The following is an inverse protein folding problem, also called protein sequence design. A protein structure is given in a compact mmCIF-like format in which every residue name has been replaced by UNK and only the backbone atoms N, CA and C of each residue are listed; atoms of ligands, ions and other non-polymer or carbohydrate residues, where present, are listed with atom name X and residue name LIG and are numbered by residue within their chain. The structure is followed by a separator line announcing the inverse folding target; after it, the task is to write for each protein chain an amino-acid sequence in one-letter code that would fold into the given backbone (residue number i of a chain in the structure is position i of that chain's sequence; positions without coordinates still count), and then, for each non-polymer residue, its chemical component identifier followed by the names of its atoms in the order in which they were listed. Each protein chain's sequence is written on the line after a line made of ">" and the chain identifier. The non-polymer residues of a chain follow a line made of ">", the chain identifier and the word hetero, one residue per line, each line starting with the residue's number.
data_IF_862668411638
#
_entry.id   IF_862668411638
#
_cell.length_a   1.000
_cell.length_b   1.000
_cell.length_c   1.000
_cell.angle_alpha   90.00
_cell.angle_beta   90.00
_cell.angle_gamma   90.00
#
_symmetry.space_group_name_H-M   'P 1'
#
loop_
_entity.id
_entity.type
_entity.pdbx_description
1 polymer ?
#
# COMPACT_ATOMS: atom_id res chain seq x y z
N UNK A 1 17.06 -38.47 -2.11
CA UNK A 1 17.25 -37.03 -2.47
C UNK A 1 15.94 -36.29 -2.02
N UNK A 2 15.82 -35.70 -0.44
CA UNK A 2 14.63 -35.25 -0.01
C UNK A 2 14.61 -34.30 -0.45
N UNK A 3 13.81 -33.58 -1.18
CA UNK A 3 13.03 -32.37 -1.11
C UNK A 3 12.27 -31.45 -0.15
N UNK A 4 12.96 -30.27 0.78
CA UNK A 4 12.09 -30.18 1.31
C UNK A 4 10.82 -29.29 0.74
N UNK A 5 9.72 -29.08 1.56
CA UNK A 5 8.58 -29.22 1.08
C UNK A 5 8.26 -27.65 1.86
N UNK A 6 9.10 -26.77 1.99
CA UNK A 6 9.02 -25.49 1.86
C UNK A 6 9.34 -24.26 0.75
N UNK A 7 9.29 -25.02 -0.48
CA UNK A 7 9.45 -24.51 -1.96
C UNK A 7 8.79 -24.95 -3.15
N UNK A 8 7.83 -24.94 -2.45
CA UNK A 8 6.32 -24.66 -3.44
C UNK A 8 6.04 -23.17 -3.39
N UNK A 9 5.81 -22.65 -4.16
CA UNK A 9 5.38 -20.78 -4.59
C UNK A 9 3.88 -21.31 -3.92
N UNK A 10 3.03 -20.29 -3.10
CA UNK A 10 2.09 -20.80 -2.77
C UNK A 10 0.83 -20.33 -3.68
N UNK A 11 -0.24 -21.53 -3.40
CA UNK A 11 -0.98 -21.61 -4.60
C UNK A 11 -2.11 -21.11 -3.97
N UNK A 12 -2.77 -19.54 -4.27
CA UNK A 12 -3.76 -18.39 -3.83
C UNK A 12 -5.41 -19.48 -3.84
N UNK A 13 -4.92 -20.70 -5.01
CA UNK A 13 -6.35 -21.35 -4.77
C UNK A 13 -6.69 -22.28 -3.14
N UNK A 14 -5.67 -22.52 -2.94
CA UNK A 14 -5.98 -23.03 -1.14
C UNK A 14 -7.05 -21.98 -0.18
N UNK A 15 -7.09 -20.77 -0.72
CA UNK A 15 -7.48 -19.74 0.05
C UNK A 15 -9.31 -20.22 0.23
N UNK A 16 -10.09 -20.81 -0.89
CA UNK A 16 -11.45 -21.29 -0.77
C UNK A 16 -12.04 -21.69 0.75
N UNK A 17 -11.08 -22.21 1.67
CA UNK A 17 -11.70 -23.25 2.77
C UNK A 17 -12.27 -22.38 3.49
N UNK A 18 -11.63 -20.81 3.68
CA UNK A 18 -12.25 -19.82 4.76
C UNK A 18 -13.81 -19.28 5.06
N UNK A 19 -14.39 -19.89 3.79
CA UNK A 19 -15.79 -19.43 3.49
C UNK A 19 -16.55 -20.08 3.57
N UNK A 20 -16.50 -21.39 4.67
CA UNK A 20 -16.92 -22.12 5.73
C UNK A 20 -16.96 -22.10 6.71
N UNK A 21 -16.25 -20.81 7.52
CA UNK A 21 -16.12 -21.26 8.83
C UNK A 21 -16.97 -19.60 9.45
N UNK A 22 -17.78 -19.48 8.38
CA UNK A 22 -18.71 -18.14 8.50
C UNK A 22 -20.17 -18.72 8.75
N UNK A 23 -20.30 -20.03 9.52
CA UNK A 23 -21.24 -20.53 10.04
C UNK A 23 -22.08 -20.44 10.98
N UNK A 24 -22.50 -19.10 11.78
CA UNK A 24 -23.11 -18.69 12.83
C UNK A 24 -22.52 -18.09 13.97
N UNK A 25 -21.68 -17.20 14.02
CA UNK A 25 -21.35 -16.09 15.31
C UNK A 25 -21.69 -15.09 15.02
N UNK A 26 -22.10 -14.36 15.30
CA UNK A 26 -22.08 -12.58 15.69
C UNK A 26 -20.98 -12.19 15.44
N UNK A 27 -21.48 -10.81 14.56
CA UNK A 27 -20.30 -9.47 14.49
C UNK A 27 -19.07 -9.59 15.15
N UNK A 28 -17.83 -10.00 14.50
CA UNK A 28 -16.52 -9.64 14.51
C UNK A 28 -15.90 -8.49 14.13
N UNK A 29 -15.83 -7.17 14.51
CA UNK A 29 -15.52 -5.79 13.32
C UNK A 29 -16.63 -5.21 13.18
N UNK A 30 -17.21 -4.80 14.38
CA UNK A 30 -18.15 -3.42 14.12
C UNK A 30 -17.60 -2.30 13.62
N UNK A 31 -18.58 -0.88 13.51
CA UNK A 31 -17.54 0.23 13.08
C UNK A 31 -16.59 0.92 13.60
N UNK A 32 -15.53 1.02 13.21
CA UNK A 32 -13.90 1.39 13.67
C UNK A 32 -14.17 2.97 14.12
N UNK A 33 -14.26 3.29 15.44
CA UNK A 33 -14.11 4.71 15.84
C UNK A 33 -13.11 4.86 15.80
N UNK A 34 -12.89 6.26 14.94
CA UNK A 34 -11.71 7.23 14.97
C UNK A 34 -11.25 7.67 16.10
N UNK A 35 -10.48 8.48 16.76
CA UNK A 35 -9.69 8.95 18.11
C UNK A 35 -10.88 9.80 18.31
N UNK A 36 -11.87 10.65 17.36
CA UNK A 36 -12.66 12.08 17.56
C UNK A 36 -14.34 11.40 17.89
N UNK A 37 -13.98 9.52 17.96
CA UNK A 37 -15.36 8.89 18.06
C UNK A 37 -16.56 8.77 16.57
N UNK A 38 -15.29 9.28 15.35
CA UNK A 38 -15.91 9.13 14.49
C UNK A 38 -15.91 7.73 13.80
N UNK A 39 -17.72 7.19 13.12
CA UNK A 39 -17.32 5.48 12.52
C UNK A 39 -16.99 5.81 10.54
N UNK A 40 -16.01 5.34 10.81
CA UNK A 40 -15.69 5.51 9.20
C UNK A 40 -16.28 4.17 8.72
N UNK A 41 -16.73 3.79 7.29
CA UNK A 41 -17.10 3.38 6.76
C UNK A 41 -17.18 3.42 5.74
N UNK A 42 -16.24 2.49 4.57
CA UNK A 42 -15.80 2.37 3.16
C UNK A 42 -17.04 1.56 2.12
N UNK A 43 -17.76 2.77 1.97
CA UNK A 43 -18.80 2.00 0.77
C UNK A 43 -18.84 2.09 -0.44
N UNK A 44 -18.05 2.88 -1.13
CA UNK A 44 -17.50 3.18 -2.40
C UNK A 44 -16.40 2.00 -2.94
N UNK A 45 -16.38 1.52 -4.18
CA UNK A 45 -15.68 0.82 -4.86
C UNK A 45 -14.60 2.05 -5.59
N UNK A 46 -13.31 1.64 -5.88
CA UNK A 46 -12.32 2.55 -6.69
C UNK A 46 -12.80 3.98 -7.14
N UNK A 47 -13.69 2.26 -8.92
CA UNK A 47 -14.72 3.80 -9.25
C UNK A 47 -15.23 4.77 -8.94
N UNK A 48 -15.69 4.45 -7.76
CA UNK A 48 -16.55 6.07 -7.04
C UNK A 48 -18.23 5.00 -7.06
N UNK A 49 -18.31 3.23 -7.66
CA UNK A 49 -19.35 2.30 -7.44
C UNK A 49 -19.88 2.26 -5.60
N UNK A 50 -21.02 2.51 -4.87
CA UNK A 50 -21.64 2.49 -4.12
C UNK A 50 -22.06 1.10 -3.82
N UNK A 51 -21.30 0.48 -2.41
CA UNK A 51 -21.26 -1.21 -2.31
C UNK A 51 -22.46 -1.59 -1.46
N UNK A 52 -22.95 -2.31 -1.63
CA UNK A 52 -24.57 -3.17 -0.44
C UNK A 52 -23.44 -3.05 0.76
N UNK A 53 -22.79 -3.62 1.03
CA UNK A 53 -22.03 -3.20 2.44
C UNK A 53 -20.69 -2.77 2.42
N UNK A 54 -20.35 -2.46 3.31
CA UNK A 54 -18.95 -1.40 3.40
C UNK A 54 -17.69 -2.54 3.43
N UNK A 55 -16.57 -2.44 3.16
CA UNK A 55 -15.32 -3.29 3.23
C UNK A 55 -14.92 -2.34 4.29
N UNK A 56 -13.98 -3.09 5.68
CA UNK A 56 -13.41 -3.65 6.55
C UNK A 56 -11.76 -2.96 6.23
N UNK A 57 -11.21 -2.51 7.12
CA UNK A 57 -9.75 -1.71 7.01
C UNK A 57 -8.99 -2.71 8.01
N UNK A 58 -8.35 -3.69 7.77
CA UNK A 58 -7.14 -4.72 8.42
C UNK A 58 -6.07 -4.62 7.94
N UNK A 59 -4.98 -5.50 8.42
CA UNK A 59 -4.02 -5.70 8.41
C UNK A 59 -3.75 -6.67 6.82
N UNK A 60 -2.63 -6.72 6.24
CA UNK A 60 -2.60 -6.65 4.58
C UNK A 60 -3.29 -6.04 3.89
N UNK A 61 -4.22 -5.42 3.93
CA UNK A 61 -5.12 -4.74 2.51
C UNK A 61 -4.77 -3.68 2.57
N UNK A 62 -5.09 -3.22 0.98
CA UNK A 62 -4.52 -2.04 0.71
C UNK A 62 -5.61 -1.24 0.21
N UNK A 63 -4.90 0.19 0.75
CA UNK A 63 -5.94 0.99 0.70
C UNK A 63 -5.70 2.25 -0.35
N UNK A 64 -6.42 2.94 -0.67
CA UNK A 64 -6.70 4.11 -1.42
C UNK A 64 -6.37 5.52 -0.29
N UNK A 65 -5.90 6.25 -0.41
CA UNK A 65 -5.69 7.67 0.76
C UNK A 65 -5.40 9.08 -0.34
N UNK A 66 -5.99 9.88 1.03
CA UNK A 66 -5.72 11.60 0.45
C UNK A 66 -4.34 11.40 0.49
N UNK A 67 -3.62 12.29 -0.80
CA UNK A 67 -2.26 12.42 -0.72
C UNK A 67 -1.76 13.85 0.36
N UNK A 68 -1.00 14.10 0.62
CA UNK A 68 -0.62 14.90 1.86
C UNK A 68 0.08 15.78 0.86
N UNK A 69 -0.82 17.24 0.89
CA UNK A 69 -0.34 18.05 -0.04
C UNK A 69 1.01 19.00 0.34
N UNK A 70 1.85 18.58 1.31
CA UNK A 70 3.42 19.09 1.27
C UNK A 70 4.16 18.19 0.79
N UNK A 71 3.81 17.09 0.54
CA UNK A 71 4.80 15.74 -0.31
C UNK A 71 4.18 15.28 -1.80
N UNK A 72 2.89 15.82 -2.11
CA UNK A 72 2.36 15.84 -3.33
C UNK A 72 3.06 16.12 -4.57
N UNK A 73 4.32 16.18 -4.72
CA UNK A 73 5.03 16.39 -5.79
C UNK A 73 5.04 16.32 -7.39
N UNK A 74 4.00 14.88 -7.47
CA UNK A 74 3.48 14.73 -8.33
C UNK A 74 1.76 14.76 -8.95
N UNK A 75 1.55 15.84 -7.93
CA UNK A 75 -0.21 16.25 -8.21
C UNK A 75 -1.08 15.23 -8.45
N UNK A 76 -0.97 14.28 -7.82
CA UNK A 76 -1.68 12.72 -7.69
C UNK A 76 -3.00 12.87 -6.84
N UNK A 77 -4.21 12.30 -7.07
CA UNK A 77 -5.67 12.82 -6.54
C UNK A 77 -5.59 11.22 -5.68
N UNK A 78 -4.70 10.50 -5.57
CA UNK A 78 -4.79 9.91 -4.42
C UNK A 78 -3.76 9.14 -4.53
N UNK A 79 -2.92 8.08 -3.31
CA UNK A 79 -2.15 7.80 -3.19
C UNK A 79 -2.54 6.31 -2.53
N UNK A 80 -1.79 4.92 -2.77
CA UNK A 80 -2.05 3.52 -2.33
C UNK A 80 -0.92 3.45 -1.37
N UNK A 81 -1.78 2.17 -0.31
CA UNK A 81 -0.80 1.94 0.57
C UNK A 81 -1.15 0.44 1.28
N UNK A 82 -0.44 -0.75 1.64
CA UNK A 82 -0.24 -1.50 2.77
C UNK A 82 -0.58 -1.49 4.37
N UNK A 83 -1.34 -1.41 4.31
CA UNK A 83 -1.60 -1.62 6.08
C UNK A 83 -0.88 -3.02 6.76
N UNK A 84 -0.21 -2.46 7.54
CA UNK A 84 0.72 -3.47 8.12
C UNK A 84 0.52 -3.29 9.90
N UNK A 85 -0.01 -2.42 10.05
CA UNK A 85 -0.76 -2.29 11.64
C UNK A 85 -2.19 -1.78 11.98
N UNK A 86 -3.20 -2.52 11.88
CA UNK A 86 -4.37 -1.68 11.96
C UNK A 86 -4.89 -1.42 13.73
N UNK A 87 -5.59 -0.12 14.10
CA UNK A 87 -5.58 0.13 15.75
C UNK A 87 -7.04 0.02 15.66
N UNK A 88 -7.41 -1.78 16.45
CA UNK A 88 -8.35 -1.80 16.99
C UNK A 88 -9.39 -0.29 18.30
N UNK A 89 -7.95 -0.32 18.33
CA UNK A 89 -8.45 1.44 19.89
C UNK A 89 -8.88 2.18 19.23
N UNK A 90 -8.59 2.71 17.97
CA UNK A 90 -8.62 3.70 17.34
C UNK A 90 -7.54 4.42 17.20
N UNK A 91 -7.58 5.61 16.29
CA UNK A 91 -6.51 6.14 16.14
C UNK A 91 -5.68 6.67 14.29
N UNK A 92 -4.76 6.25 14.33
CA UNK A 92 -4.15 6.24 13.56
C UNK A 92 -3.59 4.90 13.22
N UNK A 93 -3.90 4.19 11.76
CA UNK A 93 -3.53 3.07 11.57
C UNK A 93 -1.58 3.40 11.06
N UNK A 94 -0.43 1.84 11.13
CA UNK A 94 0.24 1.67 10.44
C UNK A 94 0.27 1.77 8.48
N UNK A 95 0.81 2.63 7.81
CA UNK A 95 0.71 2.34 5.93
C UNK A 95 2.08 2.08 6.05
N UNK A 96 2.31 1.26 5.10
CA UNK A 96 3.66 1.07 4.41
C UNK A 96 3.29 2.39 3.00
N UNK A 97 3.63 3.03 2.18
CA UNK A 97 3.08 3.37 1.19
C UNK A 97 3.57 2.67 -0.29
N UNK A 98 2.57 2.43 -1.23
CA UNK A 98 3.19 2.61 -2.76
C UNK A 98 3.59 3.95 -3.40
N UNK A 99 4.61 3.49 -4.11
CA UNK A 99 4.87 5.29 -4.36
C UNK A 99 5.00 4.69 -6.26
N UNK A 100 3.99 5.84 -6.53
CA UNK A 100 3.85 5.80 -8.25
C UNK A 100 5.28 6.16 -8.81
N UNK A 101 5.47 5.57 -9.74
CA UNK A 101 6.82 5.88 -10.65
C UNK A 101 6.55 7.57 -10.83
N UNK A 102 5.88 8.39 -11.54
CA UNK A 102 5.40 9.47 -11.39
C UNK A 102 6.27 10.16 -10.11
N UNK A 103 5.33 9.85 -8.73
CA UNK A 103 5.95 10.52 -7.59
C UNK A 103 7.43 10.12 -7.57
N UNK A 104 8.23 9.19 -7.55
CA UNK A 104 9.11 8.73 -7.99
C UNK A 104 10.16 10.02 -8.72
N UNK A 105 9.91 9.87 -9.47
CA UNK A 105 10.43 10.81 -10.79
C UNK A 105 10.54 12.25 -10.01
N UNK A 106 9.27 12.71 -9.81
CA UNK A 106 9.05 13.96 -9.49
C UNK A 106 10.04 14.37 -8.07
N UNK A 107 10.10 13.10 -7.16
CA UNK A 107 10.82 13.74 -5.59
C UNK A 107 12.23 13.71 -6.19
N UNK A 108 12.61 12.77 -7.65
CA UNK A 108 14.32 13.34 -7.67
C UNK A 108 14.41 14.29 -8.58
N UNK A 109 13.76 14.81 -9.40
CA UNK A 109 13.42 15.44 -10.02
C UNK A 109 13.57 17.21 -9.29
N UNK A 110 12.61 17.06 -8.62
CA UNK A 110 12.16 18.38 -7.63
C UNK A 110 13.67 18.65 -6.65
N UNK A 111 14.50 17.36 -6.48
CA UNK A 111 15.82 17.25 -5.15
C UNK A 111 15.21 18.37 -3.82
N UNK A 112 14.02 17.50 -3.59
CA UNK A 112 13.65 18.32 -2.33
C UNK A 112 14.75 18.31 -0.89
N UNK A 113 14.90 19.20 -0.05
CA UNK A 113 15.86 19.26 0.74
C UNK A 113 16.33 17.64 1.67
N UNK A 114 17.11 17.16 1.61
CA UNK A 114 17.51 15.91 2.12
C UNK A 114 17.54 14.86 1.05
N UNK A 115 17.32 14.82 -0.27
CA UNK A 115 18.09 13.95 -0.74
C UNK A 115 18.94 13.63 -1.37
N UNK A 116 19.73 12.81 -1.53
CA UNK A 116 21.79 12.83 -1.29
C UNK A 116 22.36 12.12 -2.58
N UNK A 117 21.22 11.91 -3.70
CA UNK A 117 21.72 10.82 -4.45
C UNK A 117 20.59 10.83 -5.64
N UNK A 118 19.97 12.36 -5.96
CA UNK A 118 18.79 12.36 -6.66
C UNK A 118 19.27 11.67 -8.66
N UNK A 119 20.47 12.18 -9.09
CA UNK A 119 20.79 11.83 -10.10
C UNK A 119 21.17 10.36 -10.81
N UNK A 120 21.80 9.11 -9.09
CA UNK A 120 21.55 8.25 -9.49
C UNK A 120 20.75 7.58 -9.24
N UNK A 121 19.53 7.84 -8.72
CA UNK A 121 18.32 7.37 -8.15
C UNK A 121 17.38 7.65 -9.49
N UNK A 122 17.99 8.77 -10.69
CA UNK A 122 16.91 8.53 -11.64
C UNK A 122 17.61 7.97 -12.83
N UNK A 123 18.48 7.42 -12.80
CA UNK A 123 19.71 6.22 -13.59
C UNK A 123 19.11 5.21 -13.27
N UNK A 124 18.40 4.69 -11.98
CA UNK A 124 18.02 3.66 -11.53
C UNK A 124 16.50 3.36 -11.89
N UNK A 125 15.84 4.21 -11.85
CA UNK A 125 14.44 4.67 -12.15
C UNK A 125 14.46 4.19 -13.56
N UNK A 126 14.76 5.12 -14.85
CA UNK A 126 15.47 4.42 -16.01
C UNK A 126 15.85 3.32 -16.09
N UNK A 127 16.73 3.12 -15.57
CA UNK A 127 17.16 1.23 -15.79
C UNK A 127 16.83 -0.17 -15.31
N UNK A 128 15.68 0.60 -14.79
CA UNK A 128 14.66 -0.46 -14.45
C UNK A 128 13.22 -0.06 -15.07
N UNK A 129 13.15 0.17 -16.13
CA UNK A 129 11.87 0.78 -17.04
C UNK A 129 10.79 1.00 -16.17
N UNK A 130 10.89 2.16 -14.93
CA UNK A 130 10.24 2.23 -14.29
C UNK A 130 9.08 3.09 -14.75
N UNK A 131 7.54 2.85 -14.91
CA UNK A 131 6.87 3.60 -15.30
C UNK A 131 5.71 4.85 -14.24
N UNK A 132 5.44 5.75 -15.20
CA UNK A 132 4.22 6.58 -14.51
C UNK A 132 3.27 6.02 -13.30
N UNK A 133 2.55 5.07 -13.82
CA UNK A 133 1.57 4.27 -13.30
C UNK A 133 1.90 3.08 -12.76
N UNK A 134 3.15 3.04 -12.41
CA UNK A 134 3.82 1.81 -11.76
C UNK A 134 3.93 1.63 -10.68
N UNK A 135 3.09 1.24 -9.73
CA UNK A 135 3.26 1.18 -8.07
C UNK A 135 4.53 0.50 -7.46
N UNK A 136 5.05 1.27 -6.91
CA UNK A 136 5.95 0.47 -6.12
C UNK A 136 6.54 0.59 -4.37
N UNK A 137 6.29 -0.53 -3.77
CA UNK A 137 6.02 -0.81 -2.18
C UNK A 137 7.33 0.04 -1.65
N UNK A 138 7.10 1.02 -0.96
CA UNK A 138 8.40 1.65 0.42
C UNK A 138 8.47 0.64 1.11
N UNK A 139 9.92 -0.11 1.15
CA UNK A 139 10.59 -0.82 2.10
C UNK A 139 10.93 -0.83 3.78
N UNK A 140 10.96 0.52 3.68
CA UNK A 140 11.61 0.98 5.23
C UNK A 140 10.38 2.14 5.46
N UNK A 141 9.84 2.38 4.89
CA UNK A 141 8.49 4.03 5.25
C UNK A 141 7.37 3.00 5.85
N UNK A 142 7.15 3.03 6.91
CA UNK A 142 6.07 2.88 7.50
C UNK A 142 5.26 4.35 8.73
N UNK A 143 4.69 4.64 8.11
CA UNK A 143 3.91 5.82 8.56
C UNK A 143 2.45 5.90 9.01
N UNK A 144 2.33 6.58 10.30
CA UNK A 144 1.03 6.61 10.57
C UNK A 144 -0.01 7.43 9.98
N UNK A 145 -1.12 6.81 9.41
CA UNK A 145 -2.11 7.22 8.61
C UNK A 145 -3.74 7.48 9.41
N UNK A 146 -4.35 8.65 9.66
CA UNK A 146 -5.69 8.53 10.25
C UNK A 146 -6.76 8.16 9.37
N UNK A 147 -7.81 7.27 9.98
CA UNK A 147 -8.27 6.59 9.26
C UNK A 147 -9.23 7.52 8.44
N UNK A 148 -9.74 8.86 8.73
CA UNK A 148 -10.34 9.79 7.89
C UNK A 148 -9.64 10.31 6.48
N UNK A 149 -8.52 9.45 6.09
CA UNK A 149 -7.63 10.07 5.11
C UNK A 149 -7.93 8.81 4.27
N UNK A 150 -8.59 7.67 4.23
CA UNK A 150 -8.85 6.49 3.70
C UNK A 150 -9.86 6.55 3.03
N UNK A 151 -9.80 6.88 1.78
CA UNK A 151 -11.13 7.26 0.69
C UNK A 151 -11.74 5.89 0.30
N UNK A 152 -10.46 4.79 0.25
CA UNK A 152 -11.08 3.70 -0.32
C UNK A 152 -10.55 2.18 0.14
N UNK A 153 -10.56 1.40 1.03
CA UNK A 153 -10.19 -0.46 0.65
C UNK A 153 -10.00 -1.06 -0.49
N UNK A 154 -9.03 -1.19 -1.21
CA UNK A 154 -9.78 -2.19 -2.43
C UNK A 154 -9.79 -3.56 -2.11
N UNK A 155 -10.50 -3.95 -2.73
CA UNK A 155 -10.21 -5.74 -3.51
C UNK A 155 -9.08 -6.10 -4.41
N UNK A 156 -9.70 -7.72 -4.43
CA UNK A 156 -8.16 -8.06 -5.00
C UNK A 156 -8.43 -7.31 -6.33
N UNK A 157 -9.68 -7.39 -6.79
CA UNK A 157 -9.34 -7.32 -8.07
C UNK A 157 -9.44 -6.00 -8.32
N UNK A 158 -9.55 -4.98 -7.49
CA UNK A 158 -8.88 -3.25 -7.76
C UNK A 158 -8.29 -3.12 -7.44
N UNK A 159 -6.98 -3.56 -6.57
CA UNK A 159 -5.69 -4.26 -6.55
C UNK A 159 -4.88 -4.69 -8.22
N UNK A 160 -5.67 -5.32 -8.31
CA UNK A 160 -5.02 -5.62 -10.10
C UNK A 160 -4.82 -4.81 -10.79
N UNK A 161 -6.11 -3.17 -10.72
CA UNK A 161 -5.52 -2.52 -11.64
C UNK A 161 -5.27 -1.42 -10.94
N UNK A 162 -4.31 -1.25 -10.25
CA UNK A 162 -3.34 -0.03 -9.66
C UNK A 162 -1.84 -0.66 -10.71
N UNK A 163 -1.47 -1.22 -11.14
CA UNK A 163 -0.20 -1.65 -11.72
C UNK A 163 0.93 -2.37 -10.73
N UNK A 164 0.67 -2.84 -10.22
CA UNK A 164 1.53 -2.53 -8.89
C UNK A 164 2.86 -3.50 -9.38
N UNK A 165 3.68 -2.98 -9.10
CA UNK A 165 5.37 -3.86 -9.73
C UNK A 165 5.86 -4.41 -8.68
N UNK A 166 5.49 -5.86 -8.25
CA UNK A 166 5.84 -7.01 -7.76
C UNK A 166 7.65 -7.48 -7.79
N UNK A 167 8.07 -6.55 -8.65
CA UNK A 167 9.74 -6.87 -8.65
C UNK A 167 10.17 -5.49 -8.08
N UNK A 168 9.88 -4.63 -7.66
CA UNK A 168 11.07 -3.90 -7.31
C UNK A 168 10.31 -3.08 -6.16
N UNK A 169 11.55 -2.79 -4.96
CA UNK A 169 10.87 -2.28 -4.04
C UNK A 169 11.44 -0.79 -3.81
N UNK A 170 11.29 0.30 -2.91
CA UNK A 170 12.21 1.48 -2.67
C UNK A 170 12.28 1.70 -1.46
N UNK A 171 13.61 1.84 -0.93
CA UNK A 171 14.06 2.26 0.35
C UNK A 171 14.53 3.36 0.25
N UNK A 172 13.65 4.09 1.45
CA UNK A 172 13.72 5.53 1.55
C UNK A 172 14.47 5.64 2.78
N UNK A 173 16.20 5.71 2.69
CA UNK A 173 16.92 5.96 4.11
C UNK A 173 16.51 6.92 4.90
N UNK A 174 17.27 7.12 5.87
CA UNK A 174 16.89 8.94 6.91
C UNK A 174 18.00 9.39 6.65
N UNK A 175 18.93 8.69 5.98
CA UNK A 175 20.16 9.60 5.65
C UNK A 175 20.12 10.09 4.48
N UNK A 176 19.01 9.84 3.73
CA UNK A 176 19.18 11.15 2.06
C UNK A 176 19.00 10.30 1.45
N UNK A 177 19.16 8.80 1.19
CA UNK A 177 19.60 7.85 0.44
C UNK A 177 18.27 7.14 0.16
N UNK A 178 18.09 7.16 -1.04
CA UNK A 178 17.11 6.79 -1.51
C UNK A 178 17.68 5.38 -2.91
N UNK A 179 17.38 4.11 -2.36
CA UNK A 179 17.55 2.70 -3.53
C UNK A 179 16.29 2.24 -4.04
N UNK A 180 16.92 1.62 -4.55
CA UNK A 180 15.45 0.81 -5.72
C UNK A 180 16.28 -0.43 -5.58
N UNK A 181 15.45 -1.40 -5.27
CA UNK A 181 16.03 -2.86 -5.00
C UNK A 181 14.91 -3.63 -5.74
N UNK A 182 16.02 -5.22 -6.46
CA UNK A 182 14.87 -6.12 -6.91
C UNK A 182 14.23 -6.66 -5.40
N UNK A 183 12.59 -7.10 -5.52
CA UNK A 183 12.49 -7.76 -4.56
C UNK A 183 12.78 -9.44 -4.31
N UNK A 184 13.04 -10.18 -5.83
CA UNK A 184 14.16 -11.30 -5.82
C UNK A 184 14.65 -11.71 -5.26
N UNK A 185 15.67 -10.45 -4.33
CA UNK A 185 16.94 -10.39 -3.08
C UNK A 185 16.73 -10.31 -1.91
N UNK A 186 15.16 -10.05 -1.60
CA UNK A 186 14.65 -10.26 -0.19
C UNK A 186 13.91 -11.57 0.20
N UNK A 187 13.77 -12.26 -0.70
CA UNK A 187 13.34 -13.81 0.04
C UNK A 187 14.15 -15.02 -0.40
#
# INVERSE_FOLDING_TARGET
>A
MNVDPSDEPIDFHDLDGLSQFVGGVQSIGGPVTAADTTIVLYHLALDGTELPLPRQCCDGNVIAYTPDDNFNYADEDRWFGLVVGANEHGGAIQVRPLLSGRRLYAVAEQEPEGLNNADDFLYWLDEAEVRDEDQILSMTGVHALPYQCITHVLSIDEFTTINFQGALGVDLGADGWVTLHPLSLLF
#
